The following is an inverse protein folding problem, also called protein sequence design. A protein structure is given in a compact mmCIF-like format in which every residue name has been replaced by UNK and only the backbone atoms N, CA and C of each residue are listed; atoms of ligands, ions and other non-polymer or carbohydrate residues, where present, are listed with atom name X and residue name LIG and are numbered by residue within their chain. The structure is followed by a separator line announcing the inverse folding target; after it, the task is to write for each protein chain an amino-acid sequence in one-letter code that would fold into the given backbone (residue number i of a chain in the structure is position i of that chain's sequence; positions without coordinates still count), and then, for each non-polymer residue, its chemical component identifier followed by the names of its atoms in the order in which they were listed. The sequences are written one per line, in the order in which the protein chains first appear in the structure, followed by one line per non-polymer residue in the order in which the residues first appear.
data_IF_943579532987
#
_entry.id   IF_943579532987
#
_cell.length_a   1.000
_cell.length_b   1.000
_cell.length_c   1.000
_cell.angle_alpha   90.00
_cell.angle_beta   90.00
_cell.angle_gamma   90.00
#
_symmetry.space_group_name_H-M   'P 1'
#
loop_
_entity.id
_entity.type
_entity.pdbx_description
1 polymer ?
#
# COMPACT_ATOMS: atom_id res chain seq x y z
N UNK A 1 22.69 -2.77 -2.08
CA UNK A 1 21.88 -2.19 -3.01
C UNK A 1 21.29 -3.65 -3.66
N UNK A 2 19.97 -3.41 -3.37
CA UNK A 2 19.42 -5.08 -3.57
C UNK A 2 19.31 -4.95 -5.03
N UNK A 3 19.73 -5.73 -5.64
CA UNK A 3 19.40 -5.92 -7.18
C UNK A 3 17.71 -6.06 -7.15
N UNK A 4 16.91 -5.49 -8.36
CA UNK A 4 15.90 -5.84 -9.02
C UNK A 4 16.17 -7.28 -9.51
N UNK A 5 15.46 -8.19 -8.60
CA UNK A 5 15.52 -9.69 -8.93
C UNK A 5 14.65 -9.68 -9.96
N UNK A 6 15.69 -10.48 -11.42
CA UNK A 6 15.28 -10.40 -12.97
C UNK A 6 14.50 -11.25 -13.11
N UNK A 7 13.44 -12.04 -12.33
CA UNK A 7 12.70 -12.77 -11.72
C UNK A 7 11.61 -12.22 -11.91
N UNK A 8 10.99 -11.03 -11.56
CA UNK A 8 9.71 -10.63 -11.20
C UNK A 8 8.85 -10.16 -12.02
N UNK A 9 7.61 -10.45 -12.01
CA UNK A 9 5.95 -10.56 -12.60
C UNK A 9 5.52 -9.32 -12.10
N UNK A 10 5.17 -8.55 -13.00
CA UNK A 10 4.43 -7.09 -12.50
C UNK A 10 2.53 -8.05 -12.56
N UNK A 11 2.13 -8.11 -11.51
CA UNK A 11 0.79 -8.96 -11.36
C UNK A 11 -0.42 -8.02 -11.59
N UNK A 12 -0.37 -6.81 -11.26
CA UNK A 12 -1.05 -5.39 -10.99
C UNK A 12 -0.42 -4.11 -10.88
N UNK A 13 -0.70 -3.18 -11.57
CA UNK A 13 -0.03 -1.95 -11.63
C UNK A 13 -1.33 -0.98 -11.63
N UNK A 14 -1.46 0.05 -10.86
CA UNK A 14 -2.44 1.50 -11.00
C UNK A 14 -1.59 2.45 -10.31
N UNK A 15 -1.79 3.96 -10.24
CA UNK A 15 -0.82 5.16 -9.93
C UNK A 15 -0.35 4.46 -8.67
N UNK A 16 0.44 4.67 -8.65
CA UNK A 16 1.72 4.38 -7.37
C UNK A 16 1.30 3.31 -6.32
N UNK A 17 0.72 2.27 -7.07
CA UNK A 17 0.85 0.82 -6.39
C UNK A 17 0.99 -0.46 -7.34
N UNK A 18 2.52 -1.15 -7.10
CA UNK A 18 2.18 -2.50 -7.74
C UNK A 18 2.16 -3.76 -6.51
N UNK A 19 1.48 -4.13 -7.32
CA UNK A 19 1.59 -5.84 -6.89
C UNK A 19 2.77 -6.75 -7.76
N UNK A 20 3.92 -7.35 -7.11
CA UNK A 20 5.06 -7.78 -7.89
C UNK A 20 4.75 -9.46 -7.06
N UNK A 21 4.99 -9.85 -8.39
CA UNK A 21 5.41 -11.64 -8.04
C UNK A 21 6.84 -11.96 -7.92
N UNK A 22 7.58 -12.46 -7.10
CA UNK A 22 8.57 -13.26 -7.58
C UNK A 22 8.73 -14.55 -8.20
N UNK A 23 9.69 -15.00 -8.59
CA UNK A 23 9.76 -16.59 -9.49
C UNK A 23 9.98 -17.72 -7.99
N UNK A 24 10.14 -17.25 -6.50
CA UNK A 24 9.96 -17.90 -5.53
C UNK A 24 8.75 -18.14 -5.33
N UNK A 25 7.88 -17.51 -5.39
CA UNK A 25 6.22 -17.37 -5.53
C UNK A 25 5.64 -16.53 -4.44
N UNK A 26 6.73 -15.42 -3.99
CA UNK A 26 6.89 -14.89 -2.93
C UNK A 26 5.79 -13.12 -3.56
N UNK A 27 4.88 -12.64 -2.94
CA UNK A 27 3.88 -11.54 -3.85
C UNK A 27 4.62 -10.20 -2.50
N UNK A 28 5.12 -9.12 -3.48
CA UNK A 28 5.41 -7.99 -2.80
C UNK A 28 4.56 -7.23 -3.28
N UNK A 29 4.05 -5.83 -2.11
CA UNK A 29 3.41 -5.00 -3.03
C UNK A 29 4.69 -3.66 -2.64
N UNK A 30 4.31 -3.01 -3.80
CA UNK A 30 5.62 -1.75 -3.68
C UNK A 30 4.13 -0.57 -3.91
N UNK A 31 4.32 0.65 -3.15
CA UNK A 31 3.73 2.10 -3.04
C UNK A 31 4.82 2.62 -3.63
N UNK A 32 4.84 3.91 -4.28
CA UNK A 32 5.11 4.86 -4.31
C UNK A 32 4.49 5.91 -3.37
N UNK A 33 5.38 6.84 -2.86
CA UNK A 33 5.65 8.25 -1.42
C UNK A 33 4.07 8.77 -1.31
N UNK A 34 4.35 8.59 -2.74
CA UNK A 34 2.72 9.38 -3.25
C UNK A 34 1.26 8.83 -2.23
N UNK A 35 1.55 7.14 -2.58
CA UNK A 35 0.69 6.79 -2.48
C UNK A 35 0.57 5.98 -0.77
N UNK A 36 1.46 6.14 -0.17
CA UNK A 36 1.99 5.81 1.42
C UNK A 36 1.68 6.92 1.69
N UNK A 37 1.49 8.21 1.47
CA UNK A 37 1.13 9.23 2.14
C UNK A 37 -0.14 9.62 2.17
N UNK A 38 -0.90 8.94 1.19
CA UNK A 38 -2.60 8.48 0.88
C UNK A 38 -3.16 8.12 2.06
N UNK A 39 -2.02 6.66 1.80
CA UNK A 39 -2.52 5.64 3.15
C UNK A 39 -2.85 6.27 4.30
N UNK A 40 -1.55 7.01 4.77
CA UNK A 40 -1.53 7.56 6.26
C UNK A 40 -2.59 8.19 6.14
N UNK A 41 -2.71 9.30 5.24
CA UNK A 41 -3.55 10.18 5.39
C UNK A 41 -5.46 9.49 5.86
N UNK A 42 -5.37 8.58 4.54
CA UNK A 42 -6.28 8.08 4.46
C UNK A 42 -6.98 7.13 6.24
N UNK A 43 -6.14 6.64 6.68
CA UNK A 43 -6.10 6.19 8.52
C UNK A 43 -6.20 7.10 9.25
N UNK A 44 -5.45 7.79 9.30
CA UNK A 44 -5.56 9.75 10.16
C UNK A 44 -7.11 9.80 10.06
N UNK A 45 -7.47 9.94 8.94
CA UNK A 45 -9.00 10.12 8.83
C UNK A 45 -10.20 9.47 9.31
N UNK A 46 -9.60 7.71 9.25
CA UNK A 46 -10.69 6.76 9.70
C UNK A 46 -10.68 7.38 10.98
N UNK A 47 -9.58 7.39 11.99
CA UNK A 47 -9.13 7.44 13.35
C UNK A 47 -9.69 8.85 14.43
N UNK A 48 -9.57 9.92 13.27
CA UNK A 48 -10.24 11.10 13.32
C UNK A 48 -12.13 10.96 13.13
N UNK A 49 -12.39 10.14 12.47
CA UNK A 49 -13.80 10.14 12.09
C UNK A 49 -14.50 9.21 13.45
N UNK A 50 -13.70 8.40 13.74
CA UNK A 50 -13.54 7.08 14.65
C UNK A 50 -13.86 7.89 16.35
N UNK A 51 -12.83 8.86 16.44
CA UNK A 51 -12.73 9.44 17.71
C UNK A 51 -13.74 10.84 17.81
N UNK A 52 -14.34 11.28 16.61
CA UNK A 52 -15.38 12.65 16.67
C UNK A 52 -16.99 11.94 16.34
N UNK A 53 -16.81 10.65 16.00
CA UNK A 53 -18.40 10.25 16.20
C UNK A 53 -18.56 10.04 17.61
N UNK A 54 -20.27 10.84 18.21
CA UNK A 54 -20.91 11.18 19.00
C UNK A 54 -20.80 9.66 19.58
N UNK A 55 -20.53 9.43 20.85
CA UNK A 55 -20.98 8.39 21.54
C UNK A 55 -22.60 8.12 21.02
N UNK A 56 -22.98 7.24 20.18
CA UNK A 56 -23.87 6.29 20.35
C UNK A 56 -24.26 5.30 21.39
N UNK A 57 -24.44 6.20 22.59
CA UNK A 57 -25.09 5.32 23.94
C UNK A 57 -26.38 4.89 23.63
#
# INVERSE_FOLDING_TARGET
MTEPRKDSQVLFATDGVQLVRHADGSRELRLSNQALENLENAFDAIVTAIWLAPERH
#
